data_IF_548170126947
#
_entry.id   IF_548170126947
#
_cell.length_a   1.000
_cell.length_b   1.000
_cell.length_c   1.000
_cell.angle_alpha   90.00
_cell.angle_beta   90.00
_cell.angle_gamma   90.00
#
_symmetry.space_group_name_H-M   'P 1'
#
loop_
_entity.id
_entity.type
_entity.pdbx_description
1 polymer ?
#
# COMPACT_ATOMS: atom_id res chain seq x y z
N UNK A 1 7.04 28.61 3.15
CA UNK A 1 7.47 27.07 2.88
C UNK A 1 6.44 26.28 4.14
N UNK A 2 5.56 25.57 3.53
CA UNK A 2 4.94 24.49 4.05
C UNK A 2 5.67 22.93 4.87
N UNK A 3 6.14 23.16 6.07
CA UNK A 3 6.83 22.09 6.55
C UNK A 3 5.64 20.98 6.90
N UNK A 4 6.64 20.05 6.02
CA UNK A 4 6.53 18.91 6.31
C UNK A 4 5.84 17.96 7.45
N UNK A 5 4.86 17.95 7.61
CA UNK A 5 3.87 17.92 8.46
C UNK A 5 3.91 15.75 8.81
N UNK A 6 4.36 15.28 7.84
CA UNK A 6 4.14 13.67 7.60
C UNK A 6 4.67 13.17 8.89
N UNK A 7 6.28 13.86 9.95
CA UNK A 7 7.02 13.34 10.71
C UNK A 7 5.52 13.20 12.19
N UNK A 8 5.05 14.28 11.69
CA UNK A 8 4.25 14.86 13.45
C UNK A 8 3.07 13.75 13.66
N UNK A 9 2.45 14.09 11.80
CA UNK A 9 0.99 12.84 12.28
C UNK A 9 1.52 11.14 11.95
N UNK A 10 2.72 10.88 12.02
CA UNK A 10 3.17 9.34 12.25
C UNK A 10 3.26 9.10 13.71
N UNK A 11 3.95 10.64 14.77
CA UNK A 11 3.93 10.24 15.71
C UNK A 11 2.60 10.70 16.94
N UNK A 12 1.54 11.25 15.90
CA UNK A 12 0.28 11.34 16.77
C UNK A 12 -0.65 10.11 16.78
N UNK A 13 -0.79 9.38 15.51
CA UNK A 13 -1.02 7.96 14.88
C UNK A 13 -0.41 7.06 15.93
N UNK A 14 1.00 6.81 15.86
CA UNK A 14 1.53 6.02 17.37
C UNK A 14 1.10 6.46 18.79
N UNK A 15 0.92 7.46 19.21
CA UNK A 15 0.44 7.82 20.30
C UNK A 15 -1.04 7.65 20.52
N UNK A 16 -2.25 7.97 19.45
CA UNK A 16 -3.10 7.35 19.80
C UNK A 16 -3.59 6.10 19.80
N UNK A 17 -2.78 5.07 19.18
CA UNK A 17 -2.69 3.40 19.59
C UNK A 17 -1.94 3.22 20.59
N UNK A 18 -1.11 3.95 21.66
CA UNK A 18 -0.49 3.57 22.52
C UNK A 18 -1.08 4.05 23.82
N UNK A 19 -2.81 5.08 23.61
CA UNK A 19 -3.32 5.55 24.51
C UNK A 19 -4.45 4.29 24.37
N UNK A 20 -5.27 3.91 23.22
CA UNK A 20 -6.11 2.86 22.73
C UNK A 20 -5.48 1.68 23.73
N UNK A 21 -4.12 0.76 23.73
CA UNK A 21 -3.90 0.03 23.99
C UNK A 21 -3.88 0.19 25.81
N UNK A 22 -3.46 1.53 26.27
CA UNK A 22 -3.45 2.25 27.86
C UNK A 22 -5.04 1.50 28.07
N UNK A 23 -6.43 1.98 27.44
CA UNK A 23 -7.79 2.13 27.74
C UNK A 23 -7.91 0.81 27.82
N UNK A 24 -7.70 -0.16 26.99
CA UNK A 24 -7.88 -1.80 27.05
C UNK A 24 -7.02 -2.46 28.20
N UNK A 25 -5.59 -1.79 28.56
CA UNK A 25 -5.07 -2.56 29.19
C UNK A 25 -5.63 -1.90 31.25
N UNK A 26 -5.98 -1.28 31.03
CA UNK A 26 -7.05 -0.21 32.37
C UNK A 26 -8.26 -1.44 32.39
N UNK A 27 -8.91 -1.30 31.29
CA UNK A 27 -10.31 -2.28 31.00
C UNK A 27 -10.15 -3.33 31.67
N UNK A 28 -9.28 -4.40 31.36
CA UNK A 28 -8.74 -5.54 31.92
C UNK A 28 -8.64 -5.72 33.10
N UNK A 29 -7.90 -4.75 33.94
CA UNK A 29 -7.77 -4.40 35.30
C UNK A 29 -9.06 -4.02 35.84
N UNK A 30 -9.91 -3.58 35.05
CA UNK A 30 -11.26 -2.97 35.45
C UNK A 30 -12.59 -3.60 35.41
N UNK A 31 -13.34 -2.84 35.42
CA UNK A 31 -14.93 -2.71 35.06
C UNK A 31 -15.34 -1.75 34.18
N UNK A 32 -14.49 -0.75 34.06
CA UNK A 32 -15.26 0.19 33.92
C UNK A 32 -15.15 0.60 31.98
N UNK A 33 -16.72 0.07 31.24
CA UNK A 33 -16.92 0.04 29.85
C UNK A 33 -16.67 1.31 29.08
N UNK A 34 -16.05 2.27 29.80
CA UNK A 34 -15.89 3.45 29.15
C UNK A 34 -14.66 3.93 28.44
N UNK A 35 -14.29 2.69 28.81
CA UNK A 35 -12.17 2.66 28.23
C UNK A 35 -12.27 2.02 26.97
N UNK A 36 -13.50 1.34 26.72
CA UNK A 36 -13.54 0.22 25.58
C UNK A 36 -13.55 1.17 24.39
N UNK A 37 -14.92 2.27 24.59
CA UNK A 37 -15.50 3.04 23.87
C UNK A 37 -14.50 4.16 23.40
N UNK A 38 -13.95 4.89 24.81
CA UNK A 38 -12.68 5.73 24.37
C UNK A 38 -11.71 4.61 23.21
N UNK A 39 -11.08 3.28 24.01
CA UNK A 39 -10.50 2.76 23.17
C UNK A 39 -10.57 2.70 21.17
N UNK A 40 -11.99 2.23 20.98
CA UNK A 40 -12.18 2.27 19.67
C UNK A 40 -12.36 3.75 18.66
N UNK A 41 -12.69 4.96 19.50
CA UNK A 41 -12.80 6.15 19.16
C UNK A 41 -11.13 6.64 19.00
N UNK A 42 -10.47 6.30 19.87
CA UNK A 42 -8.55 6.30 19.14
C UNK A 42 -8.48 6.12 18.42
N UNK A 43 -8.47 4.16 18.23
CA UNK A 43 -8.45 3.50 16.67
C UNK A 43 -9.01 4.16 15.60
N UNK A 44 -10.36 4.38 16.32
CA UNK A 44 -10.58 5.06 14.50
C UNK A 44 -10.34 6.75 14.27
N UNK A 45 -9.92 7.48 15.17
CA UNK A 45 -9.15 8.40 14.94
C UNK A 45 -7.66 8.10 14.78
N UNK A 46 -6.93 7.54 14.72
CA UNK A 46 -5.84 7.23 14.25
C UNK A 46 -5.49 6.56 13.20
N UNK A 47 -6.67 5.82 12.34
CA UNK A 47 -6.77 5.54 11.30
C UNK A 47 -7.17 6.64 10.28
N UNK A 48 -8.38 7.34 10.40
CA UNK A 48 -8.44 8.71 9.82
C UNK A 48 -7.66 9.48 9.31
N UNK A 49 -6.50 9.79 10.97
CA UNK A 49 -5.25 10.59 10.68
C UNK A 49 -4.19 9.58 9.49
N UNK A 50 -3.97 8.15 9.89
CA UNK A 50 -3.13 7.17 9.14
C UNK A 50 -3.61 7.24 7.43
N UNK A 51 -5.30 7.05 7.16
CA UNK A 51 -5.96 7.75 5.61
C UNK A 51 -5.60 9.19 5.17
N UNK A 52 -5.31 9.87 5.96
CA UNK A 52 -5.03 11.20 5.02
C UNK A 52 -3.64 11.40 4.93
N UNK A 53 -2.73 10.68 5.63
CA UNK A 53 -1.04 11.01 5.29
C UNK A 53 -0.58 9.57 4.60
N UNK A 54 -1.07 8.89 4.35
CA UNK A 54 -1.22 7.14 3.17
C UNK A 54 -1.25 8.09 1.97
N UNK A 55 -0.18 7.56 1.43
CA UNK A 55 -0.31 7.71 -0.43
C UNK A 55 -1.48 6.42 -0.48
N UNK A 56 -2.71 6.87 -0.91
CA UNK A 56 -4.04 6.25 -1.07
C UNK A 56 -4.20 5.74 -2.68
N UNK A 57 -3.14 6.22 -3.48
CA UNK A 57 -3.08 6.15 -4.95
C UNK A 57 -2.03 4.60 -4.96
N UNK A 58 -1.88 4.25 -4.06
CA UNK A 58 -1.15 2.63 -4.03
C UNK A 58 -2.10 1.81 -3.81
N UNK A 59 -2.37 0.63 -4.59
CA UNK A 59 -3.09 -0.60 -4.44
C UNK A 59 -2.38 -1.23 -3.24
N UNK A 60 -3.80 -1.83 -2.29
CA UNK A 60 -3.77 -2.74 -1.31
C UNK A 60 -3.10 -1.81 -0.25
N UNK A 61 -2.86 -0.33 -0.18
CA UNK A 61 -2.80 0.00 1.19
C UNK A 61 -3.97 0.46 2.21
N UNK A 62 -5.32 -0.28 1.67
CA UNK A 62 -6.35 -0.25 2.65
C UNK A 62 -6.86 -0.96 3.62
N UNK A 63 -5.93 -2.06 3.60
CA UNK A 63 -5.27 -3.17 4.89
C UNK A 63 -5.47 -2.60 6.17
N UNK A 64 -4.75 -1.55 6.66
CA UNK A 64 -5.32 -0.95 7.76
C UNK A 64 -6.57 -0.57 8.46
N UNK A 65 -7.03 -0.12 7.62
CA UNK A 65 -8.63 0.27 7.54
C UNK A 65 -9.13 -1.24 8.18
N UNK A 66 -9.64 -2.33 7.48
CA UNK A 66 -9.83 -3.43 7.41
C UNK A 66 -9.14 -4.20 9.12
N UNK A 67 -7.95 -3.95 9.14
CA UNK A 67 -7.69 -4.41 11.02
C UNK A 67 -7.81 -3.40 11.72
N UNK A 68 -8.18 -1.99 11.65
CA UNK A 68 -8.79 -1.17 12.47
C UNK A 68 -10.54 -1.23 12.51
N UNK A 69 -11.03 -1.53 11.87
CA UNK A 69 -12.52 -2.28 11.82
C UNK A 69 -12.58 -3.73 12.97
N UNK A 70 -11.64 -4.82 12.27
CA UNK A 70 -11.53 -6.16 13.13
C UNK A 70 -11.26 -6.01 14.81
N UNK A 71 -10.27 -4.62 15.29
CA UNK A 71 -10.07 -4.82 16.14
C UNK A 71 -11.30 -3.78 17.03
N UNK A 72 -11.79 -3.00 16.05
CA UNK A 72 -13.23 -2.76 16.96
C UNK A 72 -13.99 -3.27 16.84
N UNK A 73 -14.29 -4.37 15.79
CA UNK A 73 -15.38 -5.37 16.28
C UNK A 73 -15.19 -6.72 17.27
N UNK A 74 -13.78 -6.61 18.18
CA UNK A 74 -13.33 -7.07 18.84
C UNK A 74 -13.39 -7.07 20.21
N UNK A 75 -13.33 -5.63 20.19
CA UNK A 75 -13.20 -4.53 21.32
C UNK A 75 -14.97 -4.61 21.82
N UNK A 76 -15.59 -4.24 20.87
CA UNK A 76 -17.26 -4.26 21.04
C UNK A 76 -17.71 -5.46 21.55
N UNK A 77 -17.11 -6.86 21.08
CA UNK A 77 -17.59 -8.05 21.13
C UNK A 77 -16.99 -8.09 22.73
N UNK A 78 -16.20 -7.59 23.08
CA UNK A 78 -15.97 -8.03 24.18
C UNK A 78 -16.75 -7.18 25.49
N UNK A 79 -16.77 -6.00 25.20
CA UNK A 79 -17.71 -4.75 25.73
C UNK A 79 -19.20 -5.27 25.94
N UNK A 80 -19.90 -6.06 24.74
CA UNK A 80 -21.15 -6.36 24.54
C UNK A 80 -21.41 -7.80 24.44
N UNK A 81 -21.33 -8.87 25.39
CA UNK A 81 -21.52 -9.86 25.25
C UNK A 81 -22.65 -10.71 24.29
N UNK A 82 -24.20 -9.72 24.23
CA UNK A 82 -24.81 -10.15 23.70
C UNK A 82 -24.43 -9.95 21.88
N UNK A 83 -23.88 -9.36 21.63
CA UNK A 83 -23.84 -8.58 20.53
C UNK A 83 -22.69 -9.88 19.62
N UNK A 84 -21.97 -10.56 20.49
CA UNK A 84 -20.79 -11.52 20.20
C UNK A 84 -21.27 -12.18 18.89
N UNK A 85 -22.59 -12.78 18.84
CA UNK A 85 -23.04 -13.84 17.62
C UNK A 85 -22.92 -13.26 16.25
N UNK A 86 -22.92 -12.00 16.39
CA UNK A 86 -22.63 -11.29 15.29
C UNK A 86 -21.59 -10.70 14.73
N UNK A 87 -20.97 -10.13 16.28
CA UNK A 87 -19.38 -9.69 16.03
C UNK A 87 -18.15 -10.02 15.93
N UNK A 88 -18.65 -11.03 16.40
CA UNK A 88 -17.02 -12.28 15.88
C UNK A 88 -17.12 -12.96 14.93
N UNK A 89 -18.05 -13.27 14.37
CA UNK A 89 -18.14 -13.66 12.60
C UNK A 89 -17.75 -12.62 11.65
N UNK A 90 -18.09 -11.36 11.71
CA UNK A 90 -17.90 -10.32 11.69
C UNK A 90 -16.21 -9.98 11.36
N UNK A 91 -16.44 -9.88 12.76
CA UNK A 91 -14.32 -9.05 12.98
C UNK A 91 -13.63 -10.44 12.03
N UNK A 92 -14.12 -11.76 12.30
CA UNK A 92 -13.30 -12.98 11.73
C UNK A 92 -13.35 -12.57 10.26
N UNK A 93 -14.40 -12.13 9.42
CA UNK A 93 -13.86 -11.65 7.85
C UNK A 93 -13.59 -10.68 7.87
N UNK A 94 -13.57 -9.60 8.69
CA UNK A 94 -12.66 -8.39 8.42
C UNK A 94 -11.25 -8.67 8.62
N UNK A 95 -11.29 -9.86 9.72
CA UNK A 95 -9.85 -10.01 9.67
C UNK A 95 -9.00 -10.76 8.32
N UNK A 96 -9.52 -11.61 7.94
CA UNK A 96 -8.95 -12.32 7.02
C UNK A 96 -8.89 -11.66 6.06
N UNK A 97 -10.21 -10.72 5.55
CA UNK A 97 -9.94 -9.16 4.25
C UNK A 97 -8.66 -8.71 4.42
N UNK A 98 -8.13 -8.16 5.84
CA UNK A 98 -7.26 -7.42 6.60
C UNK A 98 -5.88 -8.26 5.81
N UNK A 99 -5.66 -9.05 6.59
CA UNK A 99 -4.70 -10.30 6.47
C UNK A 99 -4.47 -10.88 4.74
N UNK A 100 -5.14 -10.58 3.74
CA UNK A 100 -5.07 -10.82 2.37
C UNK A 100 -4.33 -9.58 2.18
N UNK A 101 -5.19 -8.44 2.28
CA UNK A 101 -4.72 -6.76 1.66
C UNK A 101 -3.07 -6.79 2.12
N UNK A 102 -2.74 -7.01 3.30
CA UNK A 102 -1.82 -7.23 4.26
C UNK A 102 -0.52 -7.84 3.52
N UNK A 103 -0.80 -9.19 2.78
CA UNK A 103 0.18 -10.04 2.28
C UNK A 103 0.20 -9.39 1.18
N UNK A 104 -0.61 -9.33 0.25
CA UNK A 104 -0.69 -8.27 -1.13
C UNK A 104 0.31 -7.13 -0.86
N UNK A 105 0.08 -6.30 0.18
CA UNK A 105 0.99 -5.35 0.15
C UNK A 105 2.45 -5.36 0.66
N UNK A 106 2.35 -6.58 1.52
CA UNK A 106 3.95 -6.77 2.38
C UNK A 106 4.67 -7.61 0.77
N UNK A 107 4.22 -8.59 -0.09
CA UNK A 107 4.22 -9.20 -0.83
C UNK A 107 4.55 -8.05 -2.29
N UNK A 108 3.80 -6.83 -2.55
CA UNK A 108 4.49 -5.70 -3.36
C UNK A 108 5.28 -5.05 -2.97
N UNK A 109 5.32 -4.84 -1.34
CA UNK A 109 6.61 -3.41 -0.76
C UNK A 109 7.46 -4.41 -0.78
N UNK A 110 8.26 -5.44 -0.97
CA UNK A 110 9.12 -6.69 -0.64
C UNK A 110 9.71 -7.04 -1.92
N UNK A 111 9.41 -6.35 -3.15
CA UNK A 111 10.14 -6.41 -4.42
C UNK A 111 10.08 -7.13 -5.21
N UNK A 112 8.76 -8.32 -5.62
CA UNK A 112 8.06 -8.91 -6.58
C UNK A 112 8.02 -7.87 -7.45
N UNK A 113 8.78 -6.71 -7.55
CA UNK A 113 7.74 -5.84 -8.50
C UNK A 113 8.59 -5.35 -9.61
N UNK A 114 7.98 -5.73 -10.62
CA UNK A 114 8.48 -5.04 -12.30
C UNK A 114 8.89 -3.79 -11.53
N UNK A 115 10.40 -3.39 -11.78
CA UNK A 115 11.06 -2.11 -12.44
C UNK A 115 10.92 -1.73 -13.56
N UNK A 116 10.30 -0.80 -13.85
CA UNK A 116 10.32 -0.47 -15.07
C UNK A 116 11.57 0.65 -15.71
N UNK A 117 12.39 0.04 -16.52
CA UNK A 117 13.50 1.24 -17.43
C UNK A 117 12.87 2.39 -18.45
N UNK A 118 13.13 2.95 -18.58
CA UNK A 118 12.19 3.94 -19.23
C UNK A 118 12.67 5.30 -19.70
N UNK A 119 13.16 6.05 -20.92
CA UNK A 119 13.52 7.42 -21.34
C UNK A 119 12.10 7.72 -21.77
N UNK A 120 12.33 9.52 -21.52
CA UNK A 120 11.18 10.30 -22.19
C UNK A 120 11.15 10.40 -23.62
N UNK A 121 12.19 9.92 -24.44
CA UNK A 121 12.30 10.11 -26.12
C UNK A 121 11.75 8.38 -26.27
N UNK A 122 12.36 7.26 -25.71
CA UNK A 122 11.70 6.24 -26.05
C UNK A 122 10.57 4.87 -25.22
N UNK A 123 10.03 5.69 -24.55
CA UNK A 123 9.68 4.97 -23.93
C UNK A 123 10.13 4.35 -22.57
N UNK A 124 8.51 3.32 -22.83
CA UNK A 124 9.50 1.90 -21.48
C UNK A 124 10.65 0.68 -22.60
N UNK A 125 11.77 0.87 -21.79
CA UNK A 125 12.57 0.28 -22.69
C UNK A 125 12.83 -1.40 -22.02
N UNK A 126 12.21 -1.66 -20.76
CA UNK A 126 12.77 -3.19 -20.03
C UNK A 126 11.69 -3.21 -19.04
N UNK A 127 11.66 -4.15 -18.29
CA UNK A 127 11.11 -4.54 -17.31
C UNK A 127 11.61 -5.28 -16.64
N UNK A 128 11.61 -5.72 -15.24
CA UNK A 128 12.64 -6.17 -14.41
C UNK A 128 12.06 -7.05 -13.34
N UNK A 129 11.95 -8.16 -12.92
CA UNK A 129 11.51 -8.42 -11.84
C UNK A 129 12.25 -7.41 -10.22
N UNK A 130 13.45 -7.10 -10.50
CA UNK A 130 13.88 -5.98 -9.50
C UNK A 130 14.96 -5.14 -9.64
N UNK A 131 14.69 -3.91 -8.40
CA UNK A 131 15.90 -2.71 -8.95
C UNK A 131 17.19 -3.21 -9.24
N UNK A 132 17.96 -4.05 -8.78
CA UNK A 132 19.54 -4.83 -9.01
C UNK A 132 19.25 -5.38 -10.55
N UNK A 133 18.24 -6.03 -10.82
CA UNK A 133 18.83 -6.57 -12.10
C UNK A 133 18.39 -5.47 -13.48
N UNK A 134 17.24 -4.08 -13.12
CA UNK A 134 17.22 -3.38 -14.05
C UNK A 134 18.95 -2.46 -14.00
N UNK A 135 19.62 -1.90 -12.49
CA UNK A 135 20.70 -1.18 -12.60
C UNK A 135 21.40 -1.86 -13.51
N UNK A 136 21.45 -3.54 -13.14
CA UNK A 136 22.63 -4.30 -13.90
C UNK A 136 22.64 -4.22 -15.07
N UNK A 137 21.36 -4.74 -16.05
CA UNK A 137 21.26 -4.45 -17.35
C UNK A 137 21.44 -2.62 -17.53
N UNK A 138 20.93 -1.76 -17.17
CA UNK A 138 20.73 -0.51 -17.41
C UNK A 138 22.78 -0.32 -17.95
N UNK A 139 23.69 -0.57 -16.54
CA UNK A 139 25.21 -0.60 -17.33
C UNK A 139 25.63 -1.52 -17.94
N UNK A 140 25.05 -2.62 -17.90
CA UNK A 140 25.85 -3.98 -18.71
C UNK A 140 25.82 -3.53 -19.98
N UNK A 141 24.16 -3.22 -20.47
CA UNK A 141 23.40 -3.12 -21.74
C UNK A 141 23.74 -1.73 -22.29
N UNK A 142 22.55 -0.82 -21.70
CA UNK A 142 21.81 0.25 -22.66
C UNK A 142 23.20 1.74 -22.25
N UNK A 143 23.72 1.87 -21.16
CA UNK A 143 25.01 2.81 -20.97
C UNK A 143 24.60 4.40 -21.24
N UNK A 144 23.41 4.66 -21.56
CA UNK A 144 22.94 5.72 -21.48
C UNK A 144 22.10 6.39 -20.66
N UNK A 145 21.42 7.72 -20.57
CA UNK A 145 20.51 8.42 -19.30
C UNK A 145 19.34 7.71 -19.05
N UNK A 146 19.04 7.03 -18.41
CA UNK A 146 17.58 6.38 -17.99
C UNK A 146 17.03 6.44 -17.23
N UNK A 147 15.52 7.02 -16.89
CA UNK A 147 15.04 6.86 -15.32
C UNK A 147 14.54 5.38 -15.08
N UNK A 148 14.96 4.56 -13.63
CA UNK A 148 14.68 3.59 -13.42
C UNK A 148 13.65 3.76 -12.10
N UNK A 149 12.17 3.24 -12.59
CA UNK A 149 10.99 3.90 -11.27
C UNK A 149 10.01 2.30 -11.16
N UNK A 150 9.54 2.42 -10.22
CA UNK A 150 8.93 1.16 -10.26
C UNK A 150 7.81 1.60 -10.88
N UNK A 151 6.77 0.11 -11.88
CA UNK A 151 5.68 0.15 -12.70
C UNK A 151 4.50 0.61 -12.23
N UNK A 152 4.66 0.43 -10.66
CA UNK A 152 2.86 1.30 -10.23
C UNK A 152 2.86 2.93 -10.17
N UNK A 153 4.93 3.31 -10.32
CA UNK A 153 4.66 4.80 -10.60
C UNK A 153 4.58 5.38 -12.26
N UNK A 154 4.40 4.52 -13.00
CA UNK A 154 3.92 4.54 -14.33
C UNK A 154 3.59 3.47 -15.21
N UNK A 155 2.09 3.08 -14.43
CA UNK A 155 0.93 2.58 -14.93
C UNK A 155 0.75 2.34 -16.42
N UNK A 156 0.73 3.98 -16.93
CA UNK A 156 0.89 3.67 -18.56
C UNK A 156 1.40 3.18 -19.16
N UNK A 157 3.03 2.46 -18.78
CA UNK A 157 3.69 1.99 -19.44
C UNK A 157 3.82 0.56 -19.71
N UNK A 158 2.79 0.06 -18.47
CA UNK A 158 2.90 -1.11 -18.52
C UNK A 158 2.71 -1.63 -19.36
N UNK A 159 1.37 -1.66 -20.01
CA UNK A 159 0.70 -2.22 -21.06
C UNK A 159 1.64 -2.07 -22.41
N UNK A 160 2.36 -1.20 -22.83
CA UNK A 160 3.02 -1.17 -24.08
C UNK A 160 4.41 -2.43 -23.78
N UNK A 161 4.61 -2.93 -22.39
CA UNK A 161 6.32 -4.06 -22.45
C UNK A 161 5.79 -5.09 -21.76
N UNK A 162 6.22 -6.12 -22.33
CA UNK A 162 5.61 -7.31 -21.82
C UNK A 162 6.65 -7.58 -20.63
N UNK A 163 6.06 -8.55 -19.86
CA UNK A 163 6.67 -9.10 -18.33
C UNK A 163 8.17 -10.19 -19.07
N UNK A 164 9.22 -9.30 -18.69
CA UNK A 164 10.57 -10.48 -19.06
C UNK A 164 10.52 -10.57 -20.54
N UNK A 165 11.38 -9.23 -21.11
CA UNK A 165 11.98 -10.01 -22.58
C UNK A 165 12.79 -11.28 -22.86
N UNK A 166 12.62 -11.61 -23.42
CA UNK A 166 13.97 -13.04 -23.43
C UNK A 166 15.13 -12.37 -23.72
N UNK A 167 15.94 -12.97 -23.47
CA UNK A 167 17.43 -13.02 -22.53
C UNK A 167 18.10 -12.05 -24.31
N UNK A 168 17.49 -12.97 -25.33
CA UNK A 168 18.10 -12.24 -27.11
C UNK A 168 17.16 -10.81 -27.59
N UNK A 169 16.30 -10.36 -26.82
CA UNK A 169 15.66 -9.08 -27.06
C UNK A 169 15.51 -7.74 -26.27
N UNK A 170 16.66 -6.83 -26.33
CA UNK A 170 17.04 -5.98 -25.47
C UNK A 170 16.68 -4.74 -25.32
N UNK A 171 15.98 -4.64 -26.01
CA UNK A 171 15.23 -3.37 -26.04
C UNK A 171 14.05 -3.61 -26.98
N UNK A 172 12.48 -3.69 -26.80
CA UNK A 172 11.11 -2.83 -26.89
C UNK A 172 11.51 -1.39 -27.54
N UNK A 173 11.74 -0.49 -28.38
CA UNK A 173 11.61 0.95 -28.84
C UNK A 173 9.65 0.68 -29.03
N UNK A 174 8.95 1.03 -28.06
CA UNK A 174 7.52 1.19 -28.65
C UNK A 174 7.81 3.03 -29.03
N UNK A 175 8.07 2.76 -30.14
CA UNK A 175 7.81 3.86 -30.94
C UNK A 175 6.63 4.62 -30.78
N UNK A 176 6.65 5.76 -30.34
CA UNK A 176 5.25 6.37 -30.11
C UNK A 176 4.74 7.19 -31.80
N UNK A 177 4.82 6.52 -32.75
CA UNK A 177 4.24 6.60 -33.92
C UNK A 177 2.84 6.26 -34.30
N UNK A 178 2.20 5.11 -33.51
CA UNK A 178 1.13 4.02 -34.22
C UNK A 178 0.14 5.09 -33.61
N UNK A 179 -0.11 6.36 -32.60
CA UNK A 179 -1.29 7.21 -32.57
C UNK A 179 -1.47 8.22 -33.51
N UNK A 180 -0.54 9.00 -34.10
CA UNK A 180 -0.75 10.16 -34.92
C UNK A 180 -1.37 9.72 -36.18
N UNK A 181 -0.93 8.27 -36.87
CA UNK A 181 -1.37 8.06 -37.98
C UNK A 181 -2.81 7.64 -38.36
N UNK A 182 -3.53 7.37 -37.61
CA UNK A 182 -4.92 7.29 -37.44
C UNK A 182 -6.17 7.88 -36.89
N UNK A 183 -5.67 9.63 -37.05
CA UNK A 183 -6.16 10.74 -37.00
C UNK A 183 -5.64 11.46 -38.15
N UNK A 184 -5.28 10.99 -38.83
CA UNK A 184 -4.69 11.62 -40.26
C UNK A 184 -5.64 10.88 -41.60
N UNK A 185 -6.74 9.86 -41.44
CA UNK A 185 -7.11 9.54 -42.60
C UNK A 185 -9.06 9.75 -42.11
#
# INVERSE_FOLDING_TARGET
MPGDKRPQERTAVRGLLTAAAACVTLRAAGSNEALIVLAVGLIISALVLHMRTADTARPYAYWPAWAAGTATALLLAWALPESRILLLPWAGFEAVVGLVLGLLWHAHRDGRRDWIVWTLADGALRREATRRAASAWVQDVYREPCVLSRVDMRPELVRSVPLYPYPGRPMLRVSRTATEEDTAR
#
